data_IF_478832108201
#
_entry.id   IF_478832108201
#
_cell.length_a   1.000
_cell.length_b   1.000
_cell.length_c   1.000
_cell.angle_alpha   90.00
_cell.angle_beta   90.00
_cell.angle_gamma   90.00
#
_symmetry.space_group_name_H-M   'P 1'
#
loop_
_entity.id
_entity.type
_entity.pdbx_description
1 polymer ?
#
# COMPACT_ATOMS: atom_id res chain seq x y z
N UNK A 1 52.69 20.80 4.13
CA UNK A 1 51.12 20.96 4.59
C UNK A 1 50.05 20.38 3.87
N UNK A 2 49.77 19.54 4.18
CA UNK A 2 48.84 18.50 3.07
C UNK A 2 47.26 19.31 3.16
N UNK A 3 47.44 18.98 2.37
CA UNK A 3 45.52 19.67 1.46
C UNK A 3 44.48 18.68 2.43
N UNK A 4 43.78 19.49 2.78
CA UNK A 4 42.58 18.22 3.40
C UNK A 4 42.02 18.49 2.48
N UNK A 5 41.50 16.52 2.52
CA UNK A 5 41.01 15.75 1.71
C UNK A 5 39.43 16.40 1.68
N UNK A 6 39.18 16.07 0.66
CA UNK A 6 37.30 16.18 0.45
C UNK A 6 36.41 15.50 1.16
N UNK A 7 35.95 16.04 2.18
CA UNK A 7 35.20 15.27 2.78
C UNK A 7 33.86 14.63 1.89
N UNK A 8 34.35 13.27 1.41
CA UNK A 8 32.78 12.46 0.90
C UNK A 8 31.87 12.52 1.40
N UNK A 9 31.06 13.56 2.07
CA UNK A 9 29.84 13.67 2.59
C UNK A 9 28.83 12.11 1.68
N UNK A 10 29.10 11.10 1.98
CA UNK A 10 27.81 10.26 1.05
C UNK A 10 26.90 10.89 1.22
N UNK A 11 26.29 11.18 0.24
CA UNK A 11 25.07 11.78 -0.10
C UNK A 11 24.14 10.50 -0.68
N UNK A 12 23.68 9.90 1.24
CA UNK A 12 22.80 8.87 0.93
C UNK A 12 22.14 9.55 0.00
N UNK A 13 21.77 8.05 -0.47
CA UNK A 13 20.24 8.22 -1.52
C UNK A 13 19.22 8.77 -0.82
N UNK A 14 18.42 9.86 -1.11
CA UNK A 14 17.40 10.14 -0.81
C UNK A 14 16.11 9.84 -2.16
N UNK A 15 17.00 9.61 -3.28
CA UNK A 15 16.01 8.83 -4.07
C UNK A 15 15.23 7.90 -3.84
N UNK A 16 15.75 6.59 -3.30
CA UNK A 16 15.32 5.59 -3.01
C UNK A 16 13.96 5.46 -1.99
N UNK A 17 14.38 6.50 -1.10
CA UNK A 17 12.86 6.80 -0.01
C UNK A 17 11.54 7.28 -0.70
N UNK A 18 11.82 8.01 -1.57
CA UNK A 18 10.32 8.36 -1.94
C UNK A 18 9.66 7.22 -2.84
N UNK A 19 10.36 6.18 -3.50
CA UNK A 19 10.10 5.29 -3.58
C UNK A 19 9.12 4.17 -3.47
N UNK A 20 9.98 3.79 -2.28
CA UNK A 20 9.72 3.05 -1.09
C UNK A 20 8.64 3.47 -0.46
N UNK A 21 8.37 4.43 -0.40
CA UNK A 21 6.80 5.04 0.11
C UNK A 21 5.63 4.66 -0.69
N UNK A 22 6.02 5.09 -2.56
CA UNK A 22 4.86 4.68 -2.95
C UNK A 22 4.59 3.51 -3.31
N UNK A 23 6.08 2.40 -3.06
CA UNK A 23 5.71 0.85 -3.49
C UNK A 23 4.97 0.67 -1.94
N UNK A 24 5.33 1.16 -0.69
CA UNK A 24 4.48 0.34 0.34
C UNK A 24 2.93 0.81 0.15
N UNK A 25 2.61 1.86 -0.53
CA UNK A 25 1.24 2.38 -0.34
C UNK A 25 0.37 1.35 -1.09
N UNK A 26 0.88 1.36 -2.57
CA UNK A 26 0.24 0.29 -3.65
C UNK A 26 0.38 -1.21 -2.94
N UNK A 27 1.35 -1.12 -1.95
CA UNK A 27 1.50 -3.33 -2.04
C UNK A 27 -0.15 -3.26 -0.57
N UNK A 28 0.17 -2.11 -0.24
CA UNK A 28 -1.14 -2.48 1.29
C UNK A 28 -2.19 -2.35 0.42
N UNK A 29 -2.34 -1.41 -0.69
CA UNK A 29 -3.70 -1.53 -1.27
C UNK A 29 -4.29 -2.74 -1.88
N UNK A 30 -3.04 -3.17 -2.79
CA UNK A 30 -3.18 -4.83 -3.09
C UNK A 30 -3.45 -5.34 -2.15
N UNK A 31 -2.64 -5.85 -1.25
CA UNK A 31 -2.65 -6.88 0.28
C UNK A 31 -4.22 -6.26 1.14
N UNK A 32 -4.90 -4.88 0.97
CA UNK A 32 -6.00 -4.98 1.43
C UNK A 32 -7.38 -5.58 0.22
N UNK A 33 -7.02 -5.35 -0.79
CA UNK A 33 -7.86 -5.76 -1.82
C UNK A 33 -8.09 -7.29 -1.65
N UNK A 34 -6.52 -8.11 -1.69
CA UNK A 34 -6.62 -9.44 -1.87
C UNK A 34 -6.92 -10.19 -1.04
N UNK A 35 -6.91 -9.86 0.63
CA UNK A 35 -7.19 -10.55 1.15
C UNK A 35 -9.05 -10.60 1.95
N UNK A 36 -9.85 -9.54 1.48
CA UNK A 36 -11.18 -8.86 1.36
C UNK A 36 -11.83 -10.09 0.41
N UNK A 37 -10.87 -10.13 -1.04
CA UNK A 37 -11.66 -10.67 -2.26
C UNK A 37 -11.71 -11.86 -1.93
N UNK A 38 -10.50 -12.38 -1.37
CA UNK A 38 -9.94 -14.17 -0.76
C UNK A 38 -11.07 -14.78 0.04
N UNK A 39 -10.87 -13.61 1.19
CA UNK A 39 -11.60 -14.29 2.30
C UNK A 39 -13.20 -14.24 2.00
N UNK A 40 -13.90 -13.22 1.38
CA UNK A 40 -14.99 -13.10 0.35
C UNK A 40 -15.32 -13.88 -0.03
N UNK A 41 -14.80 -14.85 -0.71
CA UNK A 41 -14.31 -16.53 -1.80
C UNK A 41 -14.65 -17.28 -1.20
N UNK A 42 -13.57 -17.16 0.26
CA UNK A 42 -13.39 -18.67 0.99
C UNK A 42 -15.07 -18.89 1.78
N UNK A 43 -15.50 -17.24 2.17
CA UNK A 43 -16.83 -17.49 3.10
C UNK A 43 -18.04 -17.95 1.98
N UNK A 44 -18.09 -17.63 0.60
CA UNK A 44 -19.05 -17.88 -0.57
C UNK A 44 -18.81 -19.32 -0.40
N UNK A 45 -17.82 -19.93 -0.61
CA UNK A 45 -17.10 -21.54 -0.50
C UNK A 45 -17.66 -22.02 0.67
N UNK A 46 -17.74 -21.49 1.90
CA UNK A 46 -18.17 -22.06 2.85
C UNK A 46 -19.64 -22.56 3.18
N UNK A 47 -20.10 -21.23 3.05
CA UNK A 47 -21.54 -21.74 3.25
C UNK A 47 -22.55 -21.91 2.07
N UNK A 48 -22.00 -21.90 0.25
CA UNK A 48 -22.78 -22.58 -0.54
C UNK A 48 -23.43 -21.64 -0.82
N UNK A 49 -23.50 -20.29 -0.52
CA UNK A 49 -24.33 -19.08 -0.93
C UNK A 49 -24.26 -19.14 -2.51
N UNK A 50 -25.10 -18.08 -3.14
CA UNK A 50 -24.76 -17.34 -4.12
C UNK A 50 -23.62 -16.28 -3.99
N UNK A 51 -22.85 -15.86 -4.94
CA UNK A 51 -21.56 -14.97 -4.72
C UNK A 51 -21.66 -13.82 -3.95
N UNK A 52 -22.14 -13.95 -2.83
CA UNK A 52 -22.67 -12.48 -2.30
C UNK A 52 -21.72 -12.11 -1.39
N UNK A 53 -21.09 -12.52 -1.02
CA UNK A 53 -19.90 -12.52 0.41
C UNK A 53 -18.73 -12.08 -0.06
N UNK A 54 -18.73 -12.28 -1.63
CA UNK A 54 -17.50 -12.03 -2.50
C UNK A 54 -17.81 -11.18 -3.23
N UNK A 55 -19.02 -10.05 -3.47
CA UNK A 55 -19.77 -8.96 -3.80
C UNK A 55 -19.38 -7.95 -2.57
N UNK A 56 -19.91 -8.62 -1.57
CA UNK A 56 -19.34 -7.70 -0.07
C UNK A 56 -18.47 -7.43 0.02
N UNK A 57 -17.53 -8.34 0.01
CA UNK A 57 -16.04 -8.28 0.63
C UNK A 57 -14.79 -7.58 -0.88
N UNK A 58 -15.38 -7.73 -2.15
CA UNK A 58 -15.04 -7.06 -3.04
C UNK A 58 -15.35 -5.42 -2.75
N UNK A 59 -16.51 -5.19 -2.68
CA UNK A 59 -16.97 -3.96 -1.97
C UNK A 59 -16.05 -2.68 -1.46
N UNK A 60 -16.59 -4.00 0.00
CA UNK A 60 -15.87 -3.16 1.22
C UNK A 60 -13.87 -3.25 1.01
N UNK A 61 -13.92 -4.38 0.13
CA UNK A 61 -12.00 -4.34 0.23
C UNK A 61 -12.00 -3.53 -0.94
N UNK A 62 -12.76 -2.72 -1.74
CA UNK A 62 -12.09 -1.49 -2.78
C UNK A 62 -12.46 -0.20 -2.10
N UNK A 63 -13.73 0.11 -0.97
CA UNK A 63 -13.85 1.20 -0.27
C UNK A 63 -12.45 1.01 0.64
N UNK A 64 -12.46 0.11 1.47
CA UNK A 64 -11.28 0.52 2.24
C UNK A 64 -9.84 0.83 1.57
N UNK A 65 -9.37 0.33 0.42
CA UNK A 65 -8.28 0.29 -0.49
C UNK A 65 -8.25 1.65 -0.91
N UNK A 66 -9.58 2.82 -1.47
CA UNK A 66 -9.78 3.96 -1.59
C UNK A 66 -9.33 4.61 -0.28
N UNK A 67 -9.90 4.55 0.65
CA UNK A 67 -9.88 5.14 1.92
C UNK A 67 -8.70 5.28 2.22
N UNK A 68 -7.31 3.91 2.42
CA UNK A 68 -6.31 3.89 2.41
C UNK A 68 -5.36 5.20 1.68
N UNK A 69 -6.13 4.75 0.17
CA UNK A 69 -5.22 5.84 -0.89
C UNK A 69 -5.57 7.17 -0.82
N UNK A 70 -6.51 7.70 -0.05
CA UNK A 70 -6.76 9.31 -0.04
C UNK A 70 -5.68 9.46 1.26
N UNK A 71 -6.27 9.08 2.29
CA UNK A 71 -5.64 8.75 3.61
C UNK A 71 -3.79 9.25 3.34
N UNK A 72 -3.43 7.96 2.75
CA UNK A 72 -1.93 8.13 2.18
C UNK A 72 -1.54 9.78 1.54
N UNK A 73 -2.62 9.69 0.63
CA UNK A 73 -2.13 10.69 -0.58
C UNK A 73 -2.27 12.18 0.53
N UNK A 74 -3.28 12.28 1.38
CA UNK A 74 -3.31 13.69 2.04
C UNK A 74 -2.47 13.41 2.93
N UNK A 75 -1.56 12.72 3.97
CA UNK A 75 -0.29 12.44 4.62
C UNK A 75 0.96 13.10 3.70
N UNK A 76 1.15 12.79 2.43
CA UNK A 76 2.16 13.38 1.66
C UNK A 76 1.98 14.48 1.29
N UNK A 77 0.64 14.92 0.76
CA UNK A 77 0.19 16.40 0.17
C UNK A 77 0.57 17.32 1.38
N UNK A 78 0.58 17.25 2.64
CA UNK A 78 0.37 18.15 3.49
C UNK A 78 1.77 18.62 4.52
N UNK A 79 2.74 17.86 3.44
CA UNK A 79 4.06 18.28 4.67
C UNK A 79 4.41 19.88 3.05
#
# INVERSE_FOLDING_TARGET
>A
MMPAMPNADSQRDNTGGNYARFFHVGFAFMFIIAVFTAGGYGLDWLVGTLPLFLLLGMLFGFGAALYYLFRALKHVGGG
#
